data_IF_776935690642
#
_entry.id   IF_776935690642
#
_cell.length_a   1.000
_cell.length_b   1.000
_cell.length_c   1.000
_cell.angle_alpha   90.00
_cell.angle_beta   90.00
_cell.angle_gamma   90.00
#
_symmetry.space_group_name_H-M   'P 1'
#
loop_
_entity.id
_entity.type
_entity.pdbx_description
1 polymer ?
#
# COMPACT_ATOMS: atom_id res chain seq x y z
N UNK A 1 47.91 -10.84 17.67
CA UNK A 1 47.86 -10.32 16.26
C UNK A 1 46.13 -9.79 15.99
N UNK A 2 46.16 -8.79 15.96
CA UNK A 2 44.90 -7.97 15.82
C UNK A 2 44.50 -8.06 14.04
N UNK A 3 43.37 -8.47 13.63
CA UNK A 3 42.96 -8.38 12.32
C UNK A 3 42.33 -7.45 12.45
N UNK A 4 42.39 -6.05 12.23
CA UNK A 4 41.46 -5.27 11.73
C UNK A 4 40.17 -5.38 10.39
N UNK A 5 39.26 -5.63 10.81
CA UNK A 5 37.61 -6.02 10.22
C UNK A 5 38.10 -4.62 8.90
N UNK A 6 38.30 -5.20 7.55
CA UNK A 6 38.17 -4.70 6.06
C UNK A 6 36.57 -4.26 6.38
N UNK A 7 36.87 -2.04 6.36
CA UNK A 7 36.28 -1.46 5.77
C UNK A 7 35.32 -1.93 4.86
N UNK A 8 34.68 -2.53 4.74
CA UNK A 8 33.37 -3.58 3.33
C UNK A 8 33.02 -1.76 2.67
N UNK A 9 34.02 -0.78 2.04
CA UNK A 9 33.10 -0.18 1.58
C UNK A 9 32.02 -0.67 0.34
N UNK A 10 30.56 -0.58 0.54
CA UNK A 10 29.81 -1.38 -0.27
C UNK A 10 29.69 0.77 -1.26
N UNK A 11 29.95 0.05 -2.75
CA UNK A 11 30.11 1.61 -3.67
C UNK A 11 28.23 1.81 -3.55
N UNK A 12 28.45 3.78 -3.71
CA UNK A 12 27.12 4.04 -3.49
C UNK A 12 26.17 3.78 -4.78
N UNK A 13 25.59 2.30 -4.32
CA UNK A 13 24.26 2.00 -4.97
C UNK A 13 23.40 3.19 -5.46
N UNK A 14 23.04 3.58 -6.32
CA UNK A 14 21.81 4.96 -6.84
C UNK A 14 20.95 4.39 -5.74
N UNK A 15 20.28 5.67 -5.32
CA UNK A 15 19.03 5.64 -4.51
C UNK A 15 18.01 4.23 -4.76
N UNK A 16 17.75 4.37 -6.07
CA UNK A 16 16.64 3.51 -6.25
C UNK A 16 16.98 1.69 -6.14
N UNK A 17 18.37 1.68 -6.36
CA UNK A 17 18.83 0.35 -6.22
C UNK A 17 18.71 -0.30 -4.85
N UNK A 18 18.78 0.63 -4.06
CA UNK A 18 18.83 0.29 -2.35
C UNK A 18 17.48 0.50 -1.70
N UNK A 19 16.87 0.60 -3.11
CA UNK A 19 15.08 0.88 -2.39
C UNK A 19 14.42 -0.11 -3.17
N UNK A 20 14.79 -0.49 -4.32
CA UNK A 20 13.93 -1.33 -5.17
C UNK A 20 14.59 -3.06 -5.06
N UNK A 21 15.60 -2.99 -5.22
CA UNK A 21 16.51 -4.55 -4.93
C UNK A 21 17.08 -4.22 -3.37
N UNK A 22 16.41 -4.13 -2.83
CA UNK A 22 17.00 -4.54 -1.30
C UNK A 22 16.72 -5.56 -0.72
N UNK A 23 17.51 -6.41 -0.14
CA UNK A 23 17.27 -8.03 0.54
C UNK A 23 17.13 -7.76 1.69
N UNK A 24 16.96 -6.13 2.43
CA UNK A 24 17.14 -6.12 3.91
C UNK A 24 15.54 -6.33 4.01
N UNK A 25 14.68 -7.36 5.10
CA UNK A 25 13.49 -7.31 5.47
C UNK A 25 12.86 -6.06 6.06
N UNK A 26 13.83 -5.32 6.95
CA UNK A 26 13.21 -3.50 7.20
C UNK A 26 12.81 -2.70 6.56
N UNK A 27 13.97 -3.29 4.96
CA UNK A 27 13.49 -2.12 4.00
C UNK A 27 12.01 -2.50 3.53
N UNK A 28 12.38 -3.70 3.14
CA UNK A 28 11.14 -4.30 2.64
C UNK A 28 9.69 -4.40 3.31
N UNK A 29 9.93 -4.09 4.69
CA UNK A 29 8.75 -4.36 5.97
C UNK A 29 7.97 -2.73 5.87
N UNK A 30 9.33 -1.75 5.55
CA UNK A 30 8.90 -0.16 5.47
C UNK A 30 7.83 0.20 4.15
N UNK A 31 8.56 -0.82 3.24
CA UNK A 31 7.48 -0.31 1.74
C UNK A 31 6.35 -0.84 1.60
N UNK A 32 6.16 -1.88 2.27
CA UNK A 32 4.28 -2.78 2.25
C UNK A 32 3.97 -1.50 3.77
N UNK A 33 4.80 -1.04 4.46
CA UNK A 33 3.68 -0.20 5.48
C UNK A 33 3.41 1.61 4.77
N UNK A 34 4.31 1.36 4.12
CA UNK A 34 4.00 2.46 2.97
C UNK A 34 3.10 2.72 1.77
N UNK A 35 2.91 1.17 1.93
CA UNK A 35 1.71 1.02 0.61
C UNK A 35 0.25 0.94 1.25
N UNK A 36 0.86 0.37 2.27
CA UNK A 36 -0.78 0.07 3.06
C UNK A 36 -1.10 1.66 3.45
N UNK A 37 -0.42 2.43 3.72
CA UNK A 37 -0.50 3.70 4.52
C UNK A 37 -1.18 4.32 2.93
N UNK A 38 -0.36 4.18 1.86
CA UNK A 38 -1.56 4.72 0.73
C UNK A 38 -2.57 4.13 0.08
N UNK A 39 -2.40 3.49 0.48
CA UNK A 39 -4.02 2.50 -0.11
C UNK A 39 -5.28 2.94 1.18
N UNK A 40 -4.80 3.24 2.53
CA UNK A 40 -5.69 3.68 3.13
C UNK A 40 -6.35 5.05 3.14
N UNK A 41 -5.61 6.00 2.31
CA UNK A 41 -5.82 7.31 1.95
C UNK A 41 -6.81 6.94 0.77
N UNK A 42 -6.48 5.97 0.45
CA UNK A 42 -7.42 5.82 -1.46
C UNK A 42 -9.01 5.50 -0.84
N UNK A 43 -8.88 4.29 0.25
CA UNK A 43 -9.91 3.92 0.66
C UNK A 43 -10.70 4.65 1.18
N UNK A 44 -10.28 5.53 2.45
CA UNK A 44 -10.82 6.37 3.42
C UNK A 44 -11.86 7.85 2.00
N UNK A 45 -11.09 8.24 0.90
CA UNK A 45 -11.49 9.15 0.37
C UNK A 45 -12.61 8.17 -0.84
N UNK A 46 -12.94 7.03 -1.19
CA UNK A 46 -13.38 5.91 -1.52
C UNK A 46 -14.90 6.12 -0.56
N UNK A 47 -14.64 6.05 0.46
CA UNK A 47 -15.19 5.53 2.10
C UNK A 47 -16.39 7.60 1.88
N UNK A 48 -15.82 8.08 2.12
CA UNK A 48 -16.31 9.72 1.95
C UNK A 48 -17.03 9.42 0.66
N UNK A 49 -16.66 9.36 -0.35
CA UNK A 49 -17.60 9.34 -2.03
C UNK A 49 -18.89 8.90 -1.31
N UNK A 50 -18.58 7.15 -1.25
CA UNK A 50 -19.76 6.16 -0.72
C UNK A 50 -20.76 7.20 0.03
N UNK A 51 -20.27 7.46 1.32
CA UNK A 51 -21.09 8.14 2.41
C UNK A 51 -22.02 9.65 1.79
N UNK A 52 -21.47 10.05 0.92
CA UNK A 52 -22.01 11.49 0.58
C UNK A 52 -23.25 11.37 -0.66
N UNK A 53 -22.66 10.29 -1.48
CA UNK A 53 -23.93 9.90 -2.29
C UNK A 53 -25.13 9.46 -1.64
N UNK A 54 -24.75 8.05 -0.51
CA UNK A 54 -25.67 7.57 0.26
C UNK A 54 -26.79 8.76 1.27
N UNK A 55 -26.12 10.04 1.75
CA UNK A 55 -26.59 10.94 1.99
C UNK A 55 -27.43 11.90 1.34
N UNK A 56 -26.85 12.14 -0.22
CA UNK A 56 -27.61 12.58 -0.95
C UNK A 56 -27.75 12.35 -2.90
N UNK A 57 -28.57 11.50 -2.64
CA UNK A 57 -28.73 10.38 -4.00
C UNK A 57 -28.59 11.08 -5.14
N UNK A 58 -29.26 12.26 -5.44
CA UNK A 58 -29.98 13.05 -6.47
C UNK A 58 -28.67 14.51 -6.40
N UNK A 59 -28.40 14.66 -5.23
CA UNK A 59 -26.95 16.31 -5.71
C UNK A 59 -26.33 15.43 -6.54
N UNK A 60 -25.84 16.38 -7.57
CA UNK A 60 -24.46 16.57 -8.25
C UNK A 60 -23.61 16.69 -7.88
N UNK A 61 -22.57 15.58 -7.20
CA UNK A 61 -21.07 15.95 -6.97
C UNK A 61 -20.49 16.78 -8.03
N UNK A 62 -19.64 18.25 -7.94
CA UNK A 62 -18.82 18.52 -9.29
C UNK A 62 -17.73 17.86 -8.77
N UNK A 63 -17.28 17.64 -10.40
CA UNK A 63 -15.60 16.96 -10.14
C UNK A 63 -15.94 15.51 -10.92
N UNK A 64 -17.11 14.74 -10.32
CA UNK A 64 -17.70 12.96 -10.55
C UNK A 64 -17.54 12.81 -12.55
N UNK A 65 -18.43 13.99 -12.98
CA UNK A 65 -18.07 14.10 -14.29
C UNK A 65 -16.65 14.02 -15.02
N UNK A 66 -15.86 14.05 -13.84
CA UNK A 66 -14.51 14.50 -14.31
C UNK A 66 -13.65 13.08 -14.52
N UNK A 67 -13.90 12.18 -13.43
CA UNK A 67 -13.28 10.97 -12.92
C UNK A 67 -13.88 9.79 -13.95
N UNK A 68 -15.44 10.14 -13.90
CA UNK A 68 -16.25 9.21 -14.62
C UNK A 68 -17.02 9.50 -15.79
N UNK A 69 -16.85 10.18 -16.99
CA UNK A 69 -17.99 10.59 -17.38
C UNK A 69 -19.13 9.63 -18.15
N UNK A 70 -19.09 8.11 -17.48
CA UNK A 70 -19.45 7.13 -18.03
C UNK A 70 -20.66 6.59 -16.79
N UNK A 71 -19.71 7.12 -15.46
CA UNK A 71 -20.44 6.18 -14.42
C UNK A 71 -20.95 7.57 -13.87
N UNK A 72 -21.21 8.87 -13.98
CA UNK A 72 -21.90 10.05 -13.56
C UNK A 72 -21.98 11.30 -14.35
N UNK A 73 -22.77 10.54 -15.11
CA UNK A 73 -23.45 11.67 -16.21
C UNK A 73 -24.05 12.99 -15.36
N UNK A 74 -23.70 14.18 -16.04
CA UNK A 74 -23.91 15.46 -14.85
C UNK A 74 -23.78 15.31 -13.40
N UNK A 75 -22.88 14.71 -13.18
CA UNK A 75 -22.26 14.85 -11.76
C UNK A 75 -23.32 13.70 -10.64
N UNK A 76 -23.99 12.96 -11.71
CA UNK A 76 -25.46 11.88 -10.83
C UNK A 76 -24.77 10.49 -10.67
N UNK A 77 -24.08 10.49 -9.42
CA UNK A 77 -23.71 8.81 -9.80
C UNK A 77 -24.99 7.87 -10.24
N UNK A 78 -24.67 6.99 -11.00
CA UNK A 78 -25.28 5.54 -11.45
C UNK A 78 -25.55 4.23 -10.30
N UNK A 79 -26.41 3.83 -10.45
CA UNK A 79 -26.39 2.57 -9.22
C UNK A 79 -25.22 1.80 -9.82
N UNK A 80 -24.48 1.69 -11.10
CA UNK A 80 -23.88 0.58 -10.88
C UNK A 80 -22.55 0.98 -10.83
N UNK A 81 -22.29 2.39 -10.97
CA UNK A 81 -21.49 3.20 -10.68
C UNK A 81 -20.53 3.50 -8.67
N UNK A 82 -21.90 3.20 -8.09
CA UNK A 82 -22.23 3.31 -6.97
C UNK A 82 -21.53 1.55 -6.59
N UNK A 83 -22.11 1.07 -7.13
CA UNK A 83 -21.55 -0.53 -6.48
C UNK A 83 -20.05 -0.83 -6.86
N UNK A 84 -19.61 -0.17 -7.94
CA UNK A 84 -18.45 -0.52 -8.43
C UNK A 84 -17.16 0.14 -7.12
N UNK A 85 -17.75 1.28 -7.25
CA UNK A 85 -17.01 1.82 -6.17
C UNK A 85 -16.76 1.88 -4.45
N UNK A 86 -17.72 1.00 -4.43
CA UNK A 86 -18.11 0.50 -2.97
C UNK A 86 -17.24 -1.12 -2.93
N UNK A 87 -17.03 -1.90 -3.92
CA UNK A 87 -16.05 -2.93 -4.23
C UNK A 87 -14.93 -2.87 -4.37
N UNK A 88 -14.34 -1.57 -5.13
CA UNK A 88 -13.16 -0.87 -5.34
C UNK A 88 -12.78 -0.76 -3.77
N UNK A 89 -13.47 -0.17 -2.88
CA UNK A 89 -13.48 0.38 -1.77
C UNK A 89 -12.98 -1.13 -0.51
N UNK A 90 -14.13 -1.90 -0.89
CA UNK A 90 -13.47 -3.53 -0.15
C UNK A 90 -12.13 -3.91 -0.24
N UNK A 91 -12.16 -4.30 -1.91
CA UNK A 91 -11.01 -4.70 -2.04
C UNK A 91 -9.71 -4.41 -1.89
N UNK A 92 -9.61 -2.52 -1.57
CA UNK A 92 -8.82 -2.01 -1.07
C UNK A 92 -8.45 -2.39 0.09
N UNK A 93 -9.19 -1.86 0.71
CA UNK A 93 -9.65 -2.52 2.44
C UNK A 93 -8.92 -3.31 3.16
N UNK A 94 -9.47 -4.60 2.05
CA UNK A 94 -8.86 -6.23 2.90
C UNK A 94 -8.00 -6.19 2.07
N UNK A 95 -7.56 -6.25 0.79
CA UNK A 95 -6.11 -6.50 0.20
C UNK A 95 -4.79 -5.80 0.40
N UNK A 96 -5.19 -4.52 0.32
CA UNK A 96 -3.98 -3.68 0.22
C UNK A 96 -3.92 -3.43 1.84
N UNK A 97 -4.39 -3.43 2.34
CA UNK A 97 -4.52 -2.59 4.00
C UNK A 97 -4.55 -3.52 4.68
N UNK A 98 -5.75 -4.78 4.99
CA UNK A 98 -6.17 -5.70 6.11
C UNK A 98 -4.54 -7.19 5.56
N UNK A 99 -4.27 -7.02 4.71
CA UNK A 99 -2.87 -8.28 4.44
C UNK A 99 -1.86 -7.06 3.99
N UNK A 100 -1.69 -6.55 3.94
CA UNK A 100 -0.59 -6.19 3.81
C UNK A 100 -0.02 -5.35 4.44
N UNK A 101 -1.02 -4.37 5.64
CA UNK A 101 0.09 -4.00 6.56
C UNK A 101 0.67 -4.99 8.14
N UNK A 102 -0.34 -5.69 8.54
CA UNK A 102 -0.15 -6.95 9.33
C UNK A 102 0.27 -8.00 9.05
N UNK A 103 0.10 -8.63 7.65
CA UNK A 103 0.72 -9.81 7.24
C UNK A 103 2.18 -9.64 6.17
N UNK A 104 2.09 -8.91 5.39
CA UNK A 104 3.47 -8.27 5.00
C UNK A 104 4.04 -7.39 5.92
N UNK A 105 3.65 -6.40 6.27
CA UNK A 105 4.44 -4.94 6.83
C UNK A 105 5.22 -5.42 8.35
N UNK A 106 4.38 -6.35 9.29
CA UNK A 106 4.70 -6.53 10.77
C UNK A 106 5.27 -8.30 10.24
N UNK A 107 5.24 -8.96 9.08
CA UNK A 107 5.46 -10.25 9.18
C UNK A 107 7.12 -9.96 8.92
N UNK A 108 7.22 -8.94 7.58
CA UNK A 108 8.86 -8.38 7.12
C UNK A 108 9.01 -8.12 8.81
N UNK A 109 9.08 -7.22 9.23
CA UNK A 109 9.57 -5.96 9.75
C UNK A 109 9.89 -6.57 11.72
N UNK A 110 9.10 -7.41 11.86
CA UNK A 110 8.80 -7.52 13.48
C UNK A 110 9.48 -9.00 13.54
N UNK A 111 8.72 -10.08 12.65
CA UNK A 111 9.45 -11.64 13.29
C UNK A 111 10.70 -11.68 13.29
N UNK A 112 11.37 -11.84 12.15
CA UNK A 112 12.79 -11.60 11.96
C UNK A 112 13.32 -11.26 13.80
N UNK A 113 13.16 -9.73 14.07
CA UNK A 113 13.64 -9.71 15.52
C UNK A 113 13.16 -9.99 16.54
N UNK A 114 11.74 -10.33 16.51
CA UNK A 114 11.41 -11.23 17.56
C UNK A 114 11.70 -12.77 18.18
N UNK A 115 12.15 -13.66 16.95
CA UNK A 115 12.75 -14.92 16.99
C UNK A 115 14.29 -14.71 16.75
N UNK A 116 14.99 -12.98 16.77
CA UNK A 116 16.42 -12.81 17.24
C UNK A 116 17.65 -13.32 15.73
N UNK A 117 16.40 -13.67 14.36
CA UNK A 117 17.54 -13.98 13.34
C UNK A 117 17.86 -12.87 12.39
N UNK A 118 18.79 -12.94 12.09
CA UNK A 118 19.82 -11.69 10.96
C UNK A 118 18.75 -11.30 10.24
N UNK A 119 18.19 -12.12 9.36
CA UNK A 119 17.78 -11.79 8.30
C UNK A 119 16.22 -13.23 8.04
N UNK A 120 15.27 -12.98 6.87
CA UNK A 120 14.32 -13.94 6.71
C UNK A 120 14.97 -15.22 5.60
N UNK A 121 14.23 -16.38 5.96
CA UNK A 121 14.75 -17.58 5.35
C UNK A 121 15.18 -17.83 3.83
N UNK A 122 14.51 -16.45 3.57
CA UNK A 122 14.62 -16.69 2.25
C UNK A 122 13.87 -14.98 1.20
N UNK A 123 15.51 -14.03 2.00
CA UNK A 123 15.76 -12.73 1.29
C UNK A 123 15.01 -12.60 -0.05
N UNK A 124 15.41 -13.68 -1.30
CA UNK A 124 15.71 -13.31 -2.22
C UNK A 124 13.71 -13.26 -2.88
N UNK A 125 13.19 -14.25 -2.08
CA UNK A 125 11.81 -15.11 -2.96
C UNK A 125 11.18 -13.49 -1.66
N UNK A 126 11.38 -13.12 -0.46
CA UNK A 126 10.91 -11.94 -0.11
C UNK A 126 10.66 -10.34 -0.63
N UNK A 127 11.48 -10.20 -1.55
CA UNK A 127 11.88 -9.33 -2.59
C UNK A 127 11.23 -8.79 -3.81
N UNK A 128 10.24 -10.53 -3.76
CA UNK A 128 9.76 -10.00 -5.38
C UNK A 128 8.37 -9.72 -5.04
#
# INVERSE_FOLDING_TARGET
>A
MHAEGAHQHQPPQRFIWKYIFSLDHKVIGKQYYFLALFSVVIGMALSWLIRIHLVWPNASIPGLDKLSAAGAPGGVMTPEYYLSLLTLHGTIMIFFVLTTAPQSGFGNYFLPIQIGAEDMAFPRLNML
#
